data_IF_815947060297
#
_entry.id   IF_815947060297
#
_cell.length_a   1.000
_cell.length_b   1.000
_cell.length_c   1.000
_cell.angle_alpha   90.00
_cell.angle_beta   90.00
_cell.angle_gamma   90.00
#
_symmetry.space_group_name_H-M   'P 1'
#
loop_
_entity.id
_entity.type
_entity.pdbx_description
1 polymer ?
#
# COMPACT_ATOMS: atom_id res chain seq x y z
N UNK A 1 -16.58 -5.46 -17.67
CA UNK A 1 -15.88 -6.59 -16.98
C UNK A 1 -14.31 -6.79 -17.80
N UNK A 2 -13.58 -6.76 -17.54
CA UNK A 2 -12.08 -6.89 -17.98
C UNK A 2 -11.52 -8.34 -17.05
N UNK A 3 -10.24 -8.93 -17.49
CA UNK A 3 -9.79 -9.82 -17.36
C UNK A 3 -9.47 -9.83 -16.17
N UNK A 4 -8.98 -8.23 -15.51
CA UNK A 4 -8.28 -7.98 -14.85
C UNK A 4 -9.44 -8.16 -13.28
N UNK A 5 -10.44 -7.49 -13.45
CA UNK A 5 -11.44 -6.92 -12.57
C UNK A 5 -12.05 -8.48 -12.05
N UNK A 6 -12.09 -9.71 -13.51
CA UNK A 6 -12.36 -10.75 -12.90
C UNK A 6 -11.68 -11.48 -11.82
N UNK A 7 -10.46 -11.23 -12.11
CA UNK A 7 -9.23 -12.04 -11.01
C UNK A 7 -9.07 -11.99 -10.17
N UNK A 8 -9.00 -10.22 -9.67
CA UNK A 8 -9.90 -9.73 -8.73
C UNK A 8 -10.71 -9.74 -7.30
N UNK A 9 -11.92 -9.55 -8.26
CA UNK A 9 -13.34 -10.30 -7.54
C UNK A 9 -12.95 -11.51 -7.19
N UNK A 10 -12.47 -12.61 -8.09
CA UNK A 10 -12.50 -13.88 -7.51
C UNK A 10 -11.53 -14.59 -5.97
N UNK A 11 -10.53 -13.28 -6.37
CA UNK A 11 -9.54 -13.59 -5.33
C UNK A 11 -10.18 -12.57 -3.93
N UNK A 12 -10.64 -11.47 -4.30
CA UNK A 12 -11.24 -10.66 -2.82
C UNK A 12 -12.65 -10.73 -2.52
N UNK A 13 -13.34 -11.79 -3.08
CA UNK A 13 -15.03 -11.91 -2.92
C UNK A 13 -15.59 -11.79 -1.48
N UNK A 14 -14.51 -12.99 -0.75
CA UNK A 14 -14.49 -13.34 0.28
C UNK A 14 -13.80 -12.29 1.68
N UNK A 15 -13.15 -11.27 1.10
CA UNK A 15 -12.26 -9.97 2.19
C UNK A 15 -12.76 -9.04 2.22
N UNK A 16 -13.83 -8.92 1.69
CA UNK A 16 -14.85 -7.68 1.86
C UNK A 16 -14.69 -6.90 3.11
N UNK A 17 -15.26 -8.13 4.40
CA UNK A 17 -15.35 -7.86 5.80
C UNK A 17 -14.11 -8.57 6.01
N UNK A 18 -13.03 -7.78 6.14
CA UNK A 18 -11.98 -8.72 6.99
C UNK A 18 -12.00 -8.07 8.25
N UNK A 19 -11.60 -9.02 9.28
CA UNK A 19 -11.13 -8.35 10.83
C UNK A 19 -11.86 -6.91 11.34
N UNK A 20 -13.65 -6.81 10.53
CA UNK A 20 -13.79 -5.72 11.13
C UNK A 20 -14.13 -4.37 10.24
N UNK A 21 -13.23 -4.61 9.17
CA UNK A 21 -12.81 -3.86 8.03
C UNK A 21 -13.61 -3.91 7.08
N UNK A 22 -14.63 -2.91 6.41
CA UNK A 22 -14.98 -2.72 4.84
C UNK A 22 -14.01 -2.40 3.80
N UNK A 23 -14.06 -3.38 3.41
CA UNK A 23 -13.03 -2.78 2.07
C UNK A 23 -13.53 -2.83 0.43
N UNK A 24 -13.45 -2.03 -0.15
CA UNK A 24 -13.19 -1.91 -1.78
C UNK A 24 -11.90 -2.29 -2.34
N UNK A 25 -12.18 -3.69 -3.47
CA UNK A 25 -11.03 -3.89 -4.07
C UNK A 25 -11.64 -3.45 -6.00
N UNK A 26 -10.59 -2.33 -6.44
CA UNK A 26 -11.03 -2.26 -7.59
C UNK A 26 -9.45 -2.41 -8.59
N UNK A 27 -9.42 -2.21 -9.69
CA UNK A 27 -8.47 -2.41 -10.56
C UNK A 27 -8.04 -1.14 -11.27
N UNK A 28 -6.73 -0.59 -11.32
CA UNK A 28 -6.32 0.61 -12.23
C UNK A 28 -5.73 -0.05 -13.23
N UNK A 29 -5.99 0.29 -14.54
CA UNK A 29 -5.37 -0.36 -15.82
C UNK A 29 -4.05 0.70 -16.03
N UNK A 30 -3.43 0.53 -15.41
CA UNK A 30 -1.73 1.11 -15.95
C UNK A 30 -1.09 0.07 -15.47
N UNK A 31 -0.17 -0.05 -16.44
CA UNK A 31 1.09 -0.89 -16.59
C UNK A 31 2.17 -0.76 -15.42
N UNK A 32 2.00 0.24 -14.40
CA UNK A 32 2.89 0.31 -13.19
C UNK A 32 2.58 -0.54 -12.61
N UNK A 33 3.45 -0.95 -11.54
CA UNK A 33 3.84 -1.96 -10.93
C UNK A 33 3.40 -1.56 -9.53
N UNK A 34 2.27 -1.65 -9.12
CA UNK A 34 2.08 -0.53 -7.80
C UNK A 34 0.75 -1.23 -7.32
N UNK A 35 0.31 -1.21 -6.05
CA UNK A 35 -1.00 -1.23 -5.05
C UNK A 35 -1.20 0.19 -4.04
N UNK A 36 -2.11 -0.02 -3.62
CA UNK A 36 -2.22 0.90 -2.37
C UNK A 36 -3.58 1.06 -1.84
N UNK A 37 -3.69 1.18 -0.25
CA UNK A 37 -4.87 1.18 0.52
C UNK A 37 -5.02 2.86 0.89
N UNK A 38 -6.04 3.10 1.34
CA UNK A 38 -6.76 4.27 1.14
C UNK A 38 -7.73 4.48 2.46
N UNK A 39 -7.56 5.44 2.96
CA UNK A 39 -8.36 5.79 4.90
C UNK A 39 -9.72 5.04 4.94
N UNK A 40 -10.18 5.02 4.10
CA UNK A 40 -11.26 4.59 3.73
C UNK A 40 -11.83 2.91 3.62
N UNK A 41 -10.83 2.15 3.32
CA UNK A 41 -10.77 0.88 3.46
C UNK A 41 -10.89 0.27 1.69
N UNK A 42 -10.07 1.12 0.91
CA UNK A 42 -10.29 1.23 -0.38
C UNK A 42 -9.24 1.14 -0.27
N UNK A 43 -8.60 -0.55 -1.03
CA UNK A 43 -7.54 -1.04 -1.63
C UNK A 43 -7.40 -1.26 -3.76
N UNK A 44 -6.27 -0.94 -4.15
CA UNK A 44 -6.50 -0.31 -5.45
C UNK A 44 -5.36 -1.23 -6.25
N UNK A 45 -5.76 -2.06 -7.16
CA UNK A 45 -4.70 -3.02 -7.26
C UNK A 45 -4.42 -2.69 -9.19
N UNK A 46 -3.43 -2.74 -9.84
CA UNK A 46 -3.04 -1.95 -10.96
C UNK A 46 -2.51 -3.45 -11.38
N UNK A 47 -2.90 -2.88 -13.04
CA UNK A 47 -3.17 -4.07 -14.07
C UNK A 47 -1.24 -4.52 -14.24
N UNK A 48 -0.10 -4.02 -14.25
CA UNK A 48 1.43 -4.32 -14.14
C UNK A 48 1.31 -5.31 -12.73
N UNK A 49 1.18 -4.84 -11.72
CA UNK A 49 1.26 -5.83 -10.10
C UNK A 49 0.63 -6.90 -10.76
N UNK A 50 -0.48 -7.05 -11.49
CA UNK A 50 -1.39 -8.51 -12.10
C UNK A 50 -0.71 -8.89 -12.63
N UNK A 51 0.02 -8.53 -13.56
CA UNK A 51 1.15 -9.36 -14.47
C UNK A 51 2.01 -10.05 -13.85
N UNK A 52 2.57 -9.68 -12.96
CA UNK A 52 3.74 -9.71 -12.72
C UNK A 52 3.94 -10.72 -11.75
N UNK A 53 2.52 -11.06 -10.67
CA UNK A 53 2.21 -11.57 -9.58
C UNK A 53 1.61 -13.06 -9.74
N UNK A 54 1.57 -14.07 -9.71
CA UNK A 54 0.45 -15.19 -9.46
C UNK A 54 -0.70 -14.75 -8.63
N UNK A 55 -1.61 -15.27 -8.69
CA UNK A 55 -2.80 -15.40 -7.63
C UNK A 55 -2.04 -15.23 -5.98
N UNK A 56 -1.51 -16.25 -5.44
CA UNK A 56 -1.01 -16.08 -4.12
C UNK A 56 0.01 -15.32 -3.62
N UNK A 57 0.99 -14.70 -4.34
CA UNK A 57 1.49 -13.27 -4.37
C UNK A 57 0.68 -12.36 -4.22
N UNK A 58 -0.39 -12.48 -5.20
CA UNK A 58 -0.92 -11.23 -4.97
C UNK A 58 -2.17 -10.96 -3.89
N UNK A 59 -2.41 -12.38 -3.62
CA UNK A 59 -3.07 -11.95 -2.03
C UNK A 59 -2.20 -11.88 -0.47
N UNK A 60 -0.77 -12.25 -0.96
CA UNK A 60 0.15 -11.64 -0.05
C UNK A 60 0.20 -10.05 0.08
N UNK A 61 0.21 -9.44 -1.18
CA UNK A 61 0.45 -7.87 -1.56
C UNK A 61 -1.06 -7.54 -0.96
N UNK A 62 -2.32 -8.21 -1.23
CA UNK A 62 -3.83 -7.39 -0.85
C UNK A 62 -3.63 -7.50 0.46
N UNK A 63 -3.03 -9.14 1.34
CA UNK A 63 -2.49 -8.70 3.15
C UNK A 63 -2.21 -7.37 3.33
N UNK A 64 -1.01 -6.86 2.66
CA UNK A 64 -0.08 -6.40 3.10
C UNK A 64 -1.14 -4.77 3.05
N UNK A 65 -1.56 -4.87 1.81
CA UNK A 65 -2.93 -3.50 2.10
C UNK A 65 -3.57 -3.77 2.72
N UNK A 66 -4.30 -4.47 3.07
CA UNK A 66 -5.14 -4.72 4.46
C UNK A 66 -4.79 -4.08 5.49
N UNK A 67 -3.46 -4.84 6.09
CA UNK A 67 -2.41 -3.82 6.86
C UNK A 67 -2.47 -2.71 7.03
N UNK A 68 -2.14 -2.06 6.03
CA UNK A 68 -1.99 -0.40 6.24
C UNK A 68 -3.44 -0.33 6.56
N UNK A 69 -4.53 -0.32 6.07
CA UNK A 69 -5.92 -0.03 6.52
C UNK A 69 -6.07 -0.22 7.98
N UNK A 70 -6.00 -1.29 8.68
CA UNK A 70 -5.99 -2.20 9.57
C UNK A 70 -5.08 -1.42 10.89
N UNK A 71 -4.42 -0.82 10.63
CA UNK A 71 -3.35 -0.09 11.63
C UNK A 71 -3.64 1.26 11.03
N UNK A 72 -4.05 1.72 10.52
CA UNK A 72 -5.05 3.50 9.78
C UNK A 72 -3.38 4.14 9.21
N UNK A 73 -3.02 3.49 9.06
CA UNK A 73 -1.45 4.44 8.40
C UNK A 73 -1.33 5.50 7.68
N UNK A 74 -2.48 5.13 6.67
CA UNK A 74 -2.81 6.19 5.60
C UNK A 74 -3.75 7.14 6.10
N UNK A 75 -4.31 7.41 7.40
CA UNK A 75 -5.19 8.13 7.90
C UNK A 75 -4.38 9.06 9.06
N UNK A 76 -3.27 8.21 9.34
CA UNK A 76 -2.08 9.00 10.35
C UNK A 76 -1.18 10.01 9.69
N UNK A 77 -1.06 9.54 8.27
CA UNK A 77 -0.31 10.61 7.34
C UNK A 77 -1.27 11.45 6.67
N UNK A 78 -2.68 11.26 6.53
CA UNK A 78 -3.35 12.19 6.52
C UNK A 78 -3.09 13.21 7.71
N UNK A 79 -3.94 12.47 8.93
CA UNK A 79 -4.06 13.60 9.90
C UNK A 79 -2.69 14.44 10.12
N UNK A 80 -1.18 14.20 9.99
CA UNK A 80 -0.16 14.87 9.77
C UNK A 80 -0.03 15.50 9.18
N UNK A 81 -0.55 15.59 8.09
CA UNK A 81 0.20 16.31 6.94
C UNK A 81 -1.16 17.62 6.81
N UNK A 82 -2.03 17.35 7.63
CA UNK A 82 -3.50 18.26 7.95
C UNK A 82 -3.08 19.70 8.76
N UNK A 83 -2.78 18.86 10.06
CA UNK A 83 -1.77 19.49 11.28
C UNK A 83 -0.53 20.13 11.00
N UNK A 84 0.39 19.57 10.02
CA UNK A 84 0.98 20.86 9.23
C UNK A 84 0.84 21.69 8.27
N UNK A 85 -0.36 21.39 7.61
CA UNK A 85 -0.99 22.89 6.90
C UNK A 85 -1.58 23.73 7.76
N UNK A 86 -2.75 23.45 8.77
CA UNK A 86 -3.52 24.36 9.66
C UNK A 86 -1.96 24.83 10.21
N UNK A 87 -0.89 24.42 11.20
CA UNK A 87 0.20 25.07 11.68
C UNK A 87 0.79 26.36 10.36
N UNK A 88 1.31 25.98 9.59
CA UNK A 88 0.87 26.87 8.32
C UNK A 88 0.85 27.61 8.35
N UNK A 89 -0.65 27.45 8.06
CA UNK A 89 -1.96 28.55 7.73
C UNK A 89 -2.50 29.44 9.00
N UNK A 90 -1.97 29.45 10.26
CA UNK A 90 -1.66 30.24 11.49
C UNK A 90 -0.71 30.93 11.40
N UNK A 91 0.66 30.69 11.23
CA UNK A 91 1.71 31.53 10.88
C UNK A 91 1.32 32.34 9.74
N UNK A 92 1.14 31.99 8.57
CA UNK A 92 0.66 32.89 7.43
C UNK A 92 -0.28 34.17 8.04
N UNK A 93 -1.02 33.40 8.34
CA UNK A 93 -2.48 34.45 9.25
C UNK A 93 -1.86 35.43 9.93
N UNK A 94 -1.14 35.34 10.94
CA UNK A 94 -0.41 36.42 11.80
C UNK A 94 0.73 37.37 11.22
N UNK A 95 1.14 36.64 9.80
CA UNK A 95 1.62 37.84 9.42
C UNK A 95 1.20 38.52 8.13
N UNK A 96 -0.17 38.36 7.75
CA UNK A 96 -1.06 39.43 6.76
C UNK A 96 -1.06 38.41 5.74
N UNK A 97 -0.66 37.47 5.04
CA UNK A 97 -0.69 36.84 3.78
C UNK A 97 -1.34 35.77 3.91
N UNK A 98 -2.33 35.41 4.29
CA UNK A 98 -3.28 34.10 4.36
C UNK A 98 -4.31 34.18 3.01
N UNK A 99 -4.45 35.23 2.59
CA UNK A 99 -6.18 35.13 1.61
C UNK A 99 -5.41 34.29 0.21
N UNK A 100 -4.36 33.71 -0.48
CA UNK A 100 -4.45 33.41 -1.57
C UNK A 100 -3.64 31.71 -1.14
N UNK A 101 -3.94 31.14 -0.38
CA UNK A 101 -3.28 29.43 -0.23
C UNK A 101 -4.36 28.27 -0.49
N UNK A 102 -5.52 28.67 -0.46
CA UNK A 102 -6.53 27.46 0.04
C UNK A 102 -6.59 26.69 -1.25
N UNK A 103 -6.83 26.53 -2.03
CA UNK A 103 -7.37 25.93 -3.30
C UNK A 103 -6.45 24.80 -3.85
N UNK A 104 -5.09 25.39 -3.87
CA UNK A 104 -4.12 24.79 -4.63
C UNK A 104 -3.80 23.58 -3.67
N UNK A 105 -3.17 24.02 -2.30
CA UNK A 105 -2.82 23.12 -1.10
C UNK A 105 -3.64 22.02 -0.77
N UNK A 106 -4.38 21.80 -1.04
CA UNK A 106 -5.73 20.51 -0.64
C UNK A 106 -5.32 19.68 -2.02
N UNK A 107 -5.04 19.99 -2.83
CA UNK A 107 -4.63 19.24 -4.05
C UNK A 107 -3.25 18.48 -3.70
N UNK A 108 -2.20 19.67 -4.03
CA UNK A 108 -1.18 19.09 -3.42
C UNK A 108 -0.89 18.30 -2.17
N UNK A 109 -1.42 18.52 -1.14
CA UNK A 109 -1.79 18.10 -0.03
C UNK A 109 -2.17 16.56 -0.30
N UNK A 110 -3.17 16.04 -1.11
CA UNK A 110 -3.71 14.91 -1.65
C UNK A 110 -2.60 14.01 -2.12
N UNK A 111 -1.71 14.77 -3.53
CA UNK A 111 -0.46 13.95 -3.36
C UNK A 111 0.16 13.90 -2.96
N UNK A 112 0.96 14.71 -2.09
CA UNK A 112 2.30 14.16 -0.83
C UNK A 112 1.61 13.03 0.03
N UNK A 113 0.07 12.95 -0.12
CA UNK A 113 -0.13 11.82 1.47
C UNK A 113 -0.07 10.77 0.34
N UNK A 114 -0.87 10.92 -0.71
CA UNK A 114 -0.24 9.99 -2.05
C UNK A 114 0.67 9.04 -2.00
N UNK A 115 1.76 10.18 -2.17
CA UNK A 115 3.04 9.63 -2.38
C UNK A 115 4.16 9.64 -1.18
N UNK A 116 3.15 9.84 -0.12
CA UNK A 116 4.22 10.11 1.29
C UNK A 116 4.84 8.00 1.52
N UNK A 117 6.19 8.17 1.73
CA UNK A 117 6.39 7.04 2.27
C UNK A 117 6.30 6.57 3.70
N UNK A 118 5.96 4.93 3.68
CA UNK A 118 5.58 4.40 5.03
C UNK A 118 6.96 4.33 5.59
N UNK A 119 6.63 4.35 7.25
CA UNK A 119 8.07 4.26 8.24
C UNK A 119 8.51 2.17 7.76
N UNK A 120 9.71 2.00 8.10
CA UNK A 120 9.86 0.72 8.57
C UNK A 120 8.84 0.02 9.52
N UNK A 121 8.49 0.93 10.53
CA UNK A 121 7.48 0.39 11.56
C UNK A 121 6.43 0.11 11.08
N UNK A 122 5.94 0.77 10.01
CA UNK A 122 4.39 0.72 9.38
C UNK A 122 4.63 -0.60 8.48
N UNK A 123 5.56 -0.75 7.57
CA UNK A 123 5.65 -1.69 6.75
C UNK A 123 6.03 -3.27 7.50
N UNK A 124 6.67 -3.06 8.47
CA UNK A 124 6.79 -4.48 9.45
C UNK A 124 5.20 -4.35 9.83
N UNK A 125 4.44 -3.62 10.36
CA UNK A 125 3.02 -4.01 10.66
C UNK A 125 2.32 -4.51 9.74
N UNK A 126 2.29 -3.95 8.36
CA UNK A 126 1.77 -4.19 7.22
C UNK A 126 2.20 -5.90 6.73
N UNK A 127 3.32 -5.98 6.94
CA UNK A 127 4.11 -6.92 6.53
C UNK A 127 3.35 -8.86 7.13
N UNK A 128 3.70 -8.00 8.64
CA UNK A 128 3.15 -9.53 9.73
C UNK A 128 1.74 -9.66 9.51
N UNK A 129 0.63 -8.46 9.40
CA UNK A 129 -0.61 -8.98 9.05
C UNK A 129 -0.77 -9.60 7.81
N UNK A 130 -0.03 -9.00 6.84
CA UNK A 130 -0.30 -9.90 5.69
C UNK A 130 -0.16 -11.08 5.78
N UNK A 131 1.36 -11.59 6.49
CA UNK A 131 1.55 -13.23 6.79
C UNK A 131 0.42 -13.64 7.63
N UNK A 132 -0.23 -13.08 8.66
CA UNK A 132 -1.06 -13.24 9.39
C UNK A 132 -2.36 -13.46 8.75
N UNK A 133 -2.89 -12.74 7.58
CA UNK A 133 -3.97 -12.67 6.59
C UNK A 133 -3.72 -14.35 6.11
N UNK A 134 -2.69 -14.51 5.23
CA UNK A 134 -2.20 -15.91 4.68
C UNK A 134 -2.79 -16.89 5.41
N UNK A 135 -2.18 -17.12 6.70
CA UNK A 135 -2.08 -18.21 7.45
C UNK A 135 -3.26 -18.31 8.07
N UNK A 136 -4.00 -17.18 8.42
CA UNK A 136 -6.08 -17.15 8.57
C UNK A 136 -6.20 -18.10 7.69
N UNK A 137 -6.23 -17.34 6.53
CA UNK A 137 -7.09 -18.50 5.68
C UNK A 137 -6.40 -19.43 4.37
N UNK A 138 -5.18 -19.81 4.69
CA UNK A 138 -4.52 -21.16 4.35
C UNK A 138 -4.07 -21.00 3.01
N UNK A 139 -4.05 -19.54 2.95
CA UNK A 139 -2.42 -19.41 1.63
C UNK A 139 -1.13 -19.63 1.65
N UNK A 140 -0.85 -19.96 0.65
CA UNK A 140 0.63 -20.05 0.66
C UNK A 140 1.22 -18.84 1.22
N UNK A 141 1.93 -19.02 2.54
CA UNK A 141 2.62 -17.94 3.58
C UNK A 141 3.77 -17.51 2.42
N UNK A 142 4.76 -18.52 1.90
CA UNK A 142 6.11 -18.55 1.30
C UNK A 142 5.70 -17.23 -0.08
N UNK A 143 4.30 -16.88 -0.44
CA UNK A 143 4.26 -15.96 -1.75
C UNK A 143 4.21 -15.07 -1.32
N UNK A 144 4.23 -14.26 -0.02
CA UNK A 144 4.39 -13.05 0.57
C UNK A 144 5.87 -12.92 0.45
N UNK A 145 7.11 -13.56 0.53
CA UNK A 145 8.60 -13.65 0.45
C UNK A 145 8.38 -13.49 -1.25
N UNK A 146 8.17 -14.55 -1.92
CA UNK A 146 8.41 -14.55 -3.42
C UNK A 146 7.62 -13.18 -3.69
N UNK A 147 6.52 -12.42 -3.62
CA UNK A 147 6.26 -11.17 -4.15
C UNK A 147 7.06 -10.03 -4.12
N UNK A 148 7.75 -9.69 -2.89
CA UNK A 148 8.70 -8.97 -2.31
C UNK A 148 10.34 -9.06 -3.17
N UNK A 149 10.46 -10.81 -3.43
CA UNK A 149 11.50 -10.92 -4.05
C UNK A 149 11.85 -10.66 -5.36
N UNK A 150 10.36 -10.69 -6.07
CA UNK A 150 10.37 -10.17 -7.73
C UNK A 150 10.38 -8.56 -7.44
N UNK A 151 9.41 -8.01 -6.52
CA UNK A 151 9.30 -6.59 -6.21
C UNK A 151 11.40 -6.23 -6.63
N UNK A 152 11.84 -6.73 -5.57
CA UNK A 152 13.38 -6.05 -5.30
C UNK A 152 13.80 -6.38 -6.56
N UNK A 153 13.72 -7.64 -7.39
CA UNK A 153 14.77 -7.81 -8.68
C UNK A 153 14.63 -6.63 -9.67
N UNK A 154 13.12 -6.08 -9.50
CA UNK A 154 13.42 -4.95 -10.49
C UNK A 154 13.87 -3.55 -9.83
N UNK A 155 14.14 -3.25 -8.65
CA UNK A 155 14.67 -2.50 -7.79
C UNK A 155 15.99 -1.71 -8.95
N UNK A 156 15.72 -0.29 -9.25
CA UNK A 156 16.70 0.05 -10.36
C UNK A 156 17.20 -0.15 -11.73
N UNK A 157 15.79 -0.66 -12.32
CA UNK A 157 15.36 -0.49 -13.69
C UNK A 157 14.18 0.74 -13.84
N UNK A 158 14.44 1.02 -15.18
CA UNK A 158 13.96 2.27 -15.23
C UNK A 158 12.04 1.62 -15.93
N UNK A 159 11.10 2.22 -15.23
CA UNK A 159 9.67 2.35 -15.48
C UNK A 159 8.37 1.46 -14.54
N UNK A 160 8.00 2.49 -14.42
CA UNK A 160 6.67 1.68 -13.41
C UNK A 160 6.29 1.42 -12.09
N UNK A 161 7.60 0.89 -11.77
CA UNK A 161 7.55 0.57 -10.19
C UNK A 161 7.83 1.77 -9.04
N UNK A 162 8.63 2.78 -9.48
CA UNK A 162 9.07 4.13 -8.77
C UNK A 162 8.51 4.55 -7.89
N UNK A 163 7.06 4.49 -7.58
CA UNK A 163 5.97 4.97 -7.00
C UNK A 163 5.98 3.85 -6.03
N UNK A 164 5.49 2.36 -6.58
CA UNK A 164 5.61 1.64 -5.59
C UNK A 164 6.87 1.53 -4.35
N UNK A 165 8.09 1.42 -4.96
CA UNK A 165 9.39 1.64 -4.17
C UNK A 165 9.49 2.55 -3.20
N UNK A 166 8.75 4.12 -3.48
CA UNK A 166 8.98 5.31 -2.94
C UNK A 166 8.14 5.21 -1.33
N UNK A 167 7.08 4.69 -2.24
CA UNK A 167 5.66 4.35 -0.83
C UNK A 167 6.07 2.97 0.06
N UNK A 168 6.65 1.98 -0.35
CA UNK A 168 6.77 0.45 0.28
C UNK A 168 8.64 0.51 0.10
N UNK A 169 9.43 0.62 0.94
CA UNK A 169 10.83 0.92 0.74
C UNK A 169 11.35 -0.52 1.14
N UNK A 170 12.11 -0.84 0.53
CA UNK A 170 13.29 -1.92 0.67
C UNK A 170 12.76 -3.73 0.94
N UNK A 171 11.96 -3.82 -0.30
CA UNK A 171 11.68 -5.18 -0.42
C UNK A 171 12.73 -6.26 -0.65
N UNK A 172 13.61 -5.93 -0.44
CA UNK A 172 15.21 -7.04 -0.61
C UNK A 172 14.72 -7.25 0.81
N UNK A 173 15.27 -6.96 2.32
CA UNK A 173 14.94 -7.15 3.40
C UNK A 173 13.79 -7.53 3.76
N UNK A 174 12.45 -6.68 3.32
CA UNK A 174 11.20 -7.77 3.98
C UNK A 174 11.02 -8.96 3.68
N UNK A 175 11.54 -9.21 2.38
CA UNK A 175 11.62 -10.19 1.75
C UNK A 175 12.36 -11.55 2.72
N UNK A 176 13.73 -11.05 2.95
CA UNK A 176 14.65 -11.77 4.17
C UNK A 176 13.68 -12.25 5.18
N UNK A 177 12.95 -11.05 5.86
CA UNK A 177 12.20 -11.02 7.36
C UNK A 177 11.08 -12.36 7.17
N UNK A 178 10.30 -12.14 5.76
CA UNK A 178 9.23 -13.05 5.75
C UNK A 178 10.03 -14.54 5.14
N UNK A 179 11.09 -14.80 4.83
CA UNK A 179 11.80 -15.83 4.66
C UNK A 179 12.19 -16.56 6.24
N UNK A 180 12.56 -15.86 6.92
CA UNK A 180 12.98 -16.20 8.13
C UNK A 180 11.93 -16.02 9.70
N UNK A 181 10.59 -15.72 9.36
CA UNK A 181 9.18 -15.91 10.09
C UNK A 181 8.55 -17.50 9.35
N UNK A 182 9.01 -17.52 7.98
CA UNK A 182 8.19 -18.80 7.45
C UNK A 182 9.03 -20.36 7.42
N UNK A 183 10.07 -19.91 8.08
CA UNK A 183 11.13 -21.48 8.56
C UNK A 183 11.77 -21.33 7.21
N UNK A 184 12.09 -20.69 6.25
CA UNK A 184 13.12 -20.74 5.56
C UNK A 184 14.32 -20.55 6.04
N UNK A 185 15.24 -21.76 6.30
CA UNK A 185 16.72 -21.55 6.53
C UNK A 185 17.86 -20.93 5.80
N UNK A 186 18.92 -20.37 6.28
CA UNK A 186 19.52 -19.79 4.89
C UNK A 186 20.16 -20.89 4.42
#
# INVERSE_FOLDING_TARGET
NNKYSQRLERLTRTHVNEDGLQLNFKVYLSKDVNANATADGSIRVYAGLMDMMNDQELLGVIGHEIGHVKHAHTMSAMRTAYMASAGRKAVAASSGTAAKLADSELGALGEKIFNSQFSQSQETESDDYGLAFMQKHKYNVKALESAFRKLASLSGKQGGLDQMLSSHPDPGSRADRMRDKTGGKK
#
